data_IF_669023918892
#
_entry.id   IF_669023918892
#
_cell.length_a   1.000
_cell.length_b   1.000
_cell.length_c   1.000
_cell.angle_alpha   90.00
_cell.angle_beta   90.00
_cell.angle_gamma   90.00
#
_symmetry.space_group_name_H-M   'P 1'
#
loop_
_entity.id
_entity.type
_entity.pdbx_description
1 polymer ?
#
# COMPACT_ATOMS: atom_id res chain seq x y z
N UNK A 1 -7.81 1.34 1.67
CA UNK A 1 -7.91 2.65 3.07
C UNK A 1 -8.16 4.12 2.46
N UNK A 2 -7.38 4.09 1.28
CA UNK A 2 -7.40 5.53 0.70
C UNK A 2 -8.63 6.49 0.98
N UNK A 3 -9.78 5.87 0.41
CA UNK A 3 -11.11 6.09 0.24
C UNK A 3 -12.08 6.16 1.47
N UNK A 4 -11.25 5.65 2.27
CA UNK A 4 -12.71 5.23 3.30
C UNK A 4 -13.23 5.83 4.47
N UNK A 5 -12.44 7.42 4.75
CA UNK A 5 -13.09 8.53 4.74
C UNK A 5 -14.07 9.27 4.42
N UNK A 6 -13.59 9.26 2.96
CA UNK A 6 -14.59 10.04 1.69
C UNK A 6 -16.14 9.13 2.10
N UNK A 7 -15.72 7.77 1.92
CA UNK A 7 -16.90 7.11 1.98
C UNK A 7 -17.69 7.69 3.18
N UNK A 8 -17.34 6.99 4.24
CA UNK A 8 -17.67 7.22 5.63
C UNK A 8 -17.97 8.71 5.42
N UNK A 9 -17.65 10.06 5.01
CA UNK A 9 -18.30 11.17 5.09
C UNK A 9 -19.53 11.41 4.64
N UNK A 10 -19.73 10.96 3.34
CA UNK A 10 -20.77 10.42 2.11
C UNK A 10 -21.68 9.27 2.73
N UNK A 11 -21.89 8.81 3.97
CA UNK A 11 -23.02 8.15 4.12
C UNK A 11 -23.38 6.98 3.51
N UNK A 12 -24.64 6.80 3.27
CA UNK A 12 -25.25 5.81 2.69
C UNK A 12 -25.21 6.16 1.37
N UNK A 13 -25.50 7.17 0.81
CA UNK A 13 -24.95 7.08 -1.12
C UNK A 13 -23.23 6.86 -0.93
N UNK A 14 -22.78 7.14 -0.47
CA UNK A 14 -21.37 7.16 -0.47
C UNK A 14 -21.25 5.37 -0.95
N UNK A 15 -21.51 4.55 0.46
CA UNK A 15 -21.70 3.50 0.80
C UNK A 15 -21.92 2.49 -0.78
N UNK A 16 -23.55 3.45 -1.47
CA UNK A 16 -24.09 2.61 -2.86
C UNK A 16 -22.84 2.74 -4.00
N UNK A 17 -22.43 4.00 -3.99
CA UNK A 17 -21.62 4.21 -5.08
C UNK A 17 -19.93 3.21 -5.06
N UNK A 18 -19.64 3.08 -4.18
CA UNK A 18 -18.68 2.12 -3.44
C UNK A 18 -18.96 1.01 -4.35
N UNK A 19 -20.16 0.35 -3.51
CA UNK A 19 -21.13 -1.13 -4.14
C UNK A 19 -20.52 -0.80 -5.70
N UNK A 20 -21.33 -0.01 -6.21
CA UNK A 20 -21.57 -0.25 -8.14
C UNK A 20 -20.25 -0.44 -8.61
N UNK A 21 -19.55 0.63 -8.01
CA UNK A 21 -17.93 0.61 -8.73
C UNK A 21 -17.57 -1.01 -8.73
N UNK A 22 -17.69 -1.83 -7.77
CA UNK A 22 -17.74 -3.06 -7.39
C UNK A 22 -18.67 -4.28 -7.86
N UNK A 23 -19.22 -4.26 -9.13
CA UNK A 23 -20.15 -4.45 -9.68
C UNK A 23 -20.23 -6.54 -10.01
N UNK A 24 -18.92 -6.86 -10.08
CA UNK A 24 -18.33 -7.93 -10.82
C UNK A 24 -17.70 -8.71 -9.25
N UNK A 25 -17.75 -8.14 -8.13
CA UNK A 25 -17.58 -9.07 -7.03
C UNK A 25 -18.84 -9.74 -6.52
N UNK A 26 -18.27 -10.61 -5.93
CA UNK A 26 -19.60 -11.33 -4.81
C UNK A 26 -19.63 -10.70 -3.86
N UNK A 27 -20.88 -11.37 -2.84
CA UNK A 27 -21.34 -10.77 -1.87
C UNK A 27 -20.27 -10.89 -0.52
N UNK A 28 -19.96 -12.00 0.22
CA UNK A 28 -18.70 -11.93 0.91
C UNK A 28 -17.71 -11.14 0.38
N UNK A 29 -17.04 -10.82 -0.95
CA UNK A 29 -16.20 -9.80 -1.00
C UNK A 29 -16.65 -8.36 -0.71
N UNK A 30 -17.44 -8.59 -0.93
CA UNK A 30 -18.33 -6.74 -0.82
C UNK A 30 -18.97 -6.83 0.43
N UNK A 31 -19.26 -7.65 1.41
CA UNK A 31 -19.22 -7.74 2.60
C UNK A 31 -18.24 -7.09 3.79
N UNK A 32 -16.77 -8.65 3.20
CA UNK A 32 -15.38 -7.98 3.44
C UNK A 32 -15.46 -6.68 3.21
N UNK A 33 -15.00 -5.83 2.15
CA UNK A 33 -14.95 -4.68 2.28
C UNK A 33 -15.62 -3.69 2.95
N UNK A 34 -16.82 -3.86 3.03
CA UNK A 34 -17.37 -2.83 3.32
C UNK A 34 -17.33 -2.62 5.29
N UNK A 35 -16.70 -4.04 5.66
CA UNK A 35 -16.46 -4.10 7.24
C UNK A 35 -15.08 -3.53 7.52
N UNK A 36 -14.03 -3.48 6.45
CA UNK A 36 -12.66 -2.90 6.42
C UNK A 36 -12.80 -1.13 6.44
N UNK A 37 -13.94 -1.04 5.53
CA UNK A 37 -14.30 0.69 5.30
C UNK A 37 -15.11 1.00 7.27
N UNK A 38 -15.66 0.26 7.75
CA UNK A 38 -16.53 0.71 8.71
C UNK A 38 -15.45 0.53 10.15
N UNK A 39 -14.59 -0.95 10.30
CA UNK A 39 -13.76 -0.69 11.11
C UNK A 39 -11.99 -0.78 11.35
N UNK A 40 -11.88 -0.36 9.58
CA UNK A 40 -10.36 0.05 9.40
C UNK A 40 -9.55 -1.10 9.87
N UNK A 41 -8.80 -0.84 10.48
CA UNK A 41 -7.55 -1.47 11.26
C UNK A 41 -7.85 -3.03 12.42
N UNK A 42 -9.62 -2.53 13.05
CA UNK A 42 -10.11 -3.38 13.69
C UNK A 42 -11.10 -4.38 12.61
N UNK A 43 -10.63 -4.29 11.40
CA UNK A 43 -11.51 -5.08 10.81
C UNK A 43 -11.25 -6.64 10.60
N UNK A 44 -11.86 -7.63 10.37
CA UNK A 44 -11.60 -8.59 10.22
C UNK A 44 -10.26 -8.87 9.33
N UNK A 45 -9.60 -9.92 9.72
CA UNK A 45 -8.59 -9.86 8.64
C UNK A 45 -7.39 -8.91 8.21
N UNK A 46 -7.45 -7.70 8.80
CA UNK A 46 -6.89 -6.51 8.46
C UNK A 46 -5.53 -6.98 8.86
N UNK A 47 -5.23 -7.44 10.51
CA UNK A 47 -4.07 -7.62 10.93
C UNK A 47 -3.31 -8.21 10.50
N UNK A 48 -4.24 -9.70 9.81
CA UNK A 48 -3.49 -10.45 8.96
C UNK A 48 -2.65 -10.03 7.38
N UNK A 49 -3.50 -9.19 6.83
CA UNK A 49 -3.16 -8.52 5.86
C UNK A 49 -1.52 -7.27 5.61
N UNK A 50 -1.78 -6.62 6.82
CA UNK A 50 -0.38 -6.00 7.54
C UNK A 50 0.74 -6.77 7.51
N UNK A 51 0.73 -7.72 8.42
CA UNK A 51 1.32 -9.06 8.62
C UNK A 51 2.11 -9.26 7.07
N UNK A 52 1.14 -9.88 6.43
CA UNK A 52 1.50 -9.84 4.91
C UNK A 52 2.26 -9.43 4.41
N UNK A 53 2.09 -8.03 4.28
CA UNK A 53 2.74 -6.93 3.68
C UNK A 53 3.74 -7.05 4.18
N UNK A 54 4.10 -7.05 5.24
CA UNK A 54 5.36 -6.90 6.01
C UNK A 54 6.62 -8.21 5.55
N UNK A 55 6.01 -9.60 5.92
CA UNK A 55 6.61 -10.56 4.98
C UNK A 55 6.88 -10.24 4.24
N UNK A 56 6.39 -9.70 2.69
CA UNK A 56 6.99 -9.39 1.59
C UNK A 56 8.00 -8.63 1.13
N UNK A 57 7.81 -7.53 2.34
CA UNK A 57 9.08 -6.51 2.59
C UNK A 57 10.16 -7.54 2.53
N UNK A 58 10.12 -8.01 3.73
CA UNK A 58 11.06 -8.42 4.09
C UNK A 58 11.79 -9.46 3.03
N UNK A 59 10.81 -10.63 2.49
CA UNK A 59 11.02 -11.65 1.45
C UNK A 59 11.86 -10.65 0.00
N UNK A 60 11.73 -9.54 -0.32
CA UNK A 60 11.76 -8.84 -1.09
C UNK A 60 13.89 -8.62 -0.51
N UNK A 61 13.80 -8.33 0.77
CA UNK A 61 15.21 -7.90 1.56
C UNK A 61 15.85 -8.91 1.28
N UNK A 62 15.59 -9.84 1.51
CA UNK A 62 16.34 -11.60 1.38
C UNK A 62 16.48 -11.62 -0.28
N UNK A 63 16.04 -11.11 -1.43
CA UNK A 63 15.86 -11.70 -2.62
C UNK A 63 16.55 -11.11 -3.57
N UNK A 64 16.90 -9.72 -2.59
CA UNK A 64 17.90 -8.34 -2.78
C UNK A 64 19.12 -8.45 -2.62
N UNK A 65 19.27 -9.59 -1.34
CA UNK A 65 20.72 -9.72 -1.37
C UNK A 65 21.87 -10.16 -2.65
N UNK A 66 21.04 -10.83 -3.66
CA UNK A 66 22.08 -10.84 -5.15
C UNK A 66 22.37 -10.32 -6.00
N UNK A 67 21.35 -9.58 -5.60
CA UNK A 67 20.66 -8.55 -6.95
C UNK A 67 19.90 -6.89 -6.61
N UNK A 68 20.95 -6.35 -7.32
CA UNK A 68 20.21 -5.06 -7.17
C UNK A 68 18.49 -5.08 -7.60
N UNK A 69 17.78 -6.11 -8.62
CA UNK A 69 16.61 -6.23 -8.72
C UNK A 69 16.20 -7.48 -8.83
N UNK A 70 14.90 -7.66 -8.39
CA UNK A 70 14.09 -8.90 -7.94
C UNK A 70 14.16 -10.07 -8.48
N UNK A 71 14.52 -9.89 -10.10
CA UNK A 71 15.00 -11.45 -10.75
C UNK A 71 16.58 -11.11 -11.49
N UNK A 72 17.44 -11.23 -11.22
CA UNK A 72 18.64 -11.34 -11.69
C UNK A 72 19.23 -9.57 -11.53
N UNK A 73 20.12 -9.41 -12.47
CA UNK A 73 20.92 -7.97 -12.73
C UNK A 73 20.04 -7.08 -13.25
N UNK A 74 19.28 -7.09 -13.67
CA UNK A 74 18.36 -6.14 -14.94
C UNK A 74 17.09 -5.85 -14.00
N UNK A 75 16.09 -4.65 -14.31
CA UNK A 75 15.24 -4.09 -13.94
C UNK A 75 13.30 -5.38 -14.76
N UNK A 76 13.03 -5.98 -14.44
CA UNK A 76 11.80 -6.97 -14.86
C UNK A 76 10.29 -6.44 -14.76
N UNK A 77 9.67 -7.82 -15.25
CA UNK A 77 8.52 -7.95 -14.96
C UNK A 77 7.92 -8.51 -13.06
N UNK A 78 8.77 -8.65 -12.54
CA UNK A 78 9.13 -9.07 -10.95
C UNK A 78 8.99 -7.36 -10.91
N UNK A 79 9.35 -6.55 -10.64
CA UNK A 79 10.05 -5.09 -10.40
C UNK A 79 8.31 -4.45 -10.78
N UNK A 80 8.34 -4.24 -12.16
CA UNK A 80 6.85 -3.69 -12.41
C UNK A 80 5.61 -4.38 -11.46
N UNK A 81 5.80 -5.44 -10.90
CA UNK A 81 5.07 -5.99 -10.56
C UNK A 81 4.77 -5.65 -8.79
N UNK A 82 5.95 -5.54 -8.44
CA UNK A 82 6.17 -5.14 -7.26
C UNK A 82 6.09 -3.58 -7.02
N UNK A 83 6.28 -2.59 -7.82
CA UNK A 83 6.60 -1.35 -7.58
C UNK A 83 4.80 -0.37 -6.95
N UNK A 84 4.02 -0.78 -7.62
CA UNK A 84 2.93 -0.47 -7.24
C UNK A 84 2.45 -1.08 -5.58
N UNK A 85 2.98 -2.02 -5.16
CA UNK A 85 2.44 -2.51 -3.60
C UNK A 85 3.63 -1.55 -2.74
N UNK A 86 4.71 -1.15 -3.19
CA UNK A 86 5.73 -0.60 -2.47
C UNK A 86 4.88 1.04 -2.57
N UNK A 87 5.09 1.40 -3.80
CA UNK A 87 4.63 3.31 -3.79
C UNK A 87 3.19 3.17 -3.59
N UNK A 88 2.47 1.91 -3.05
CA UNK A 88 0.92 2.35 -2.62
C UNK A 88 1.36 2.77 -0.58
N UNK A 89 2.57 1.74 -0.02
CA UNK A 89 2.95 2.11 1.20
C UNK A 89 3.57 3.22 1.28
N UNK A 90 4.06 3.99 0.13
CA UNK A 90 4.92 5.20 0.31
C UNK A 90 3.44 6.50 0.48
N UNK A 91 2.67 6.65 -0.56
CA UNK A 91 1.70 6.98 -1.22
C UNK A 91 0.94 7.43 0.19
N UNK A 92 1.15 6.05 1.36
CA UNK A 92 0.72 6.38 2.62
C UNK A 92 1.45 6.74 4.28
N UNK A 93 2.70 6.92 3.92
CA UNK A 93 3.71 7.55 4.47
C UNK A 93 4.17 6.44 5.63
N UNK A 94 3.68 5.57 4.61
CA UNK A 94 4.40 3.80 5.69
C UNK A 94 6.20 3.17 5.05
N UNK A 95 6.39 4.54 4.88
CA UNK A 95 7.80 3.90 4.53
C UNK A 95 8.65 3.99 5.84
N UNK A 96 8.60 4.35 7.08
CA UNK A 96 9.00 3.85 8.27
C UNK A 96 8.79 2.06 8.23
N UNK A 97 8.66 1.58 7.02
CA UNK A 97 8.51 -0.50 7.07
C UNK A 97 9.76 -0.66 6.63
N UNK A 98 10.64 0.24 5.82
CA UNK A 98 11.69 -0.47 5.08
C UNK A 98 13.07 0.93 5.53
N UNK A 99 13.06 1.96 6.10
CA UNK A 99 13.78 3.12 6.08
C UNK A 99 13.96 2.91 7.26
N UNK A 100 15.17 3.78 8.10
CA UNK A 100 16.16 3.75 8.96
C UNK A 100 16.88 2.81 9.09
N UNK A 101 17.28 1.86 8.36
CA UNK A 101 18.07 1.01 8.03
C UNK A 101 17.55 -0.44 8.25
N UNK A 102 16.03 -0.56 8.31
CA UNK A 102 15.16 -1.91 8.56
C UNK A 102 15.16 -2.82 7.68
N UNK A 103 15.07 -2.26 6.55
CA UNK A 103 15.05 -2.94 5.45
C UNK A 103 16.01 -2.19 4.41
N UNK A 104 16.70 -1.58 4.30
CA UNK A 104 18.05 -1.48 3.50
C UNK A 104 18.47 -1.33 2.11
N UNK A 105 17.93 -2.79 1.27
CA UNK A 105 17.96 -3.09 0.17
C UNK A 105 16.48 -2.85 -0.76
N UNK A 106 15.67 -2.71 0.32
CA UNK A 106 14.17 -2.79 -0.44
C UNK A 106 14.34 -1.17 -0.25
N UNK A 107 14.74 -0.42 0.59
CA UNK A 107 14.91 1.27 0.14
C UNK A 107 15.71 1.78 -0.87
N UNK A 108 16.85 1.27 -0.96
CA UNK A 108 17.41 1.30 -2.29
C UNK A 108 17.03 0.87 -3.32
N UNK A 109 16.52 -1.03 -3.81
CA UNK A 109 15.54 -1.07 -4.98
C UNK A 109 14.52 0.35 -5.09
N UNK A 110 13.93 0.50 -4.14
CA UNK A 110 12.51 1.50 -4.45
C UNK A 110 13.05 2.82 -4.87
N UNK A 111 13.87 3.40 -4.14
CA UNK A 111 14.87 4.29 -5.12
C UNK A 111 15.41 4.78 -6.16
N UNK A 112 15.60 3.26 -6.65
CA UNK A 112 16.39 3.06 -7.87
C UNK A 112 15.02 2.82 -9.37
N UNK A 113 13.90 2.65 -8.69
CA UNK A 113 12.66 1.71 -9.00
C UNK A 113 11.90 3.87 -9.36
N UNK A 114 11.86 4.30 -8.23
CA UNK A 114 11.61 6.06 -8.33
C UNK A 114 12.30 6.85 -9.48
N UNK A 115 13.71 6.83 -9.46
CA UNK A 115 14.40 7.21 -10.36
C UNK A 115 14.13 7.15 -11.79
N UNK A 116 13.63 5.96 -12.30
CA UNK A 116 12.98 5.68 -13.28
C UNK A 116 12.32 6.71 -13.95
N UNK A 117 12.37 7.04 -15.50
CA UNK A 117 11.70 8.16 -16.15
C UNK A 117 10.08 7.54 -16.52
N UNK A 118 10.00 6.59 -15.86
CA UNK A 118 8.43 5.95 -16.63
C UNK A 118 8.28 5.72 -15.08
N UNK A 119 8.63 6.24 -13.88
CA UNK A 119 8.28 6.02 -12.26
C UNK A 119 7.01 7.16 -12.63
N UNK A 120 7.26 8.67 -12.47
CA UNK A 120 6.67 9.89 -12.70
C UNK A 120 5.26 9.21 -13.26
N UNK A 121 5.05 9.19 -14.63
CA UNK A 121 4.28 9.11 -15.53
C UNK A 121 3.37 7.82 -15.06
N UNK A 122 4.13 6.95 -14.28
CA UNK A 122 2.99 5.36 -13.69
C UNK A 122 2.29 6.04 -12.78
N UNK A 123 2.94 6.43 -11.34
CA UNK A 123 2.52 6.83 -10.30
C UNK A 123 1.85 7.98 -9.84
N UNK A 124 2.66 9.35 -10.52
CA UNK A 124 2.79 10.49 -9.81
C UNK A 124 1.52 11.32 -10.66
N UNK A 125 1.62 11.36 -12.01
CA UNK A 125 1.01 12.43 -12.96
C UNK A 125 0.03 12.18 -13.04
N UNK A 126 -1.18 11.29 -13.04
CA UNK A 126 -2.27 11.04 -12.88
C UNK A 126 -3.57 11.33 -11.19
N UNK A 127 -2.23 11.19 -10.55
CA UNK A 127 -3.01 11.60 -8.82
C UNK A 127 -3.16 12.47 -8.29
N UNK A 128 -4.16 13.17 -8.34
CA UNK A 128 -4.55 14.06 -7.99
C UNK A 128 -3.84 14.75 -6.33
N UNK A 129 -3.06 15.85 -6.26
CA UNK A 129 -2.31 16.21 -5.35
C UNK A 129 -3.29 16.44 -3.82
N UNK A 130 -4.42 16.73 -4.05
CA UNK A 130 -5.43 16.66 -2.67
C UNK A 130 -5.76 15.52 -2.02
N UNK A 131 -5.69 14.39 -3.26
CA UNK A 131 -5.89 12.98 -2.65
C UNK A 131 -4.52 12.32 -2.42
N UNK A 132 -3.27 12.50 -2.87
CA UNK A 132 -1.94 12.17 -2.40
C UNK A 132 -1.73 12.58 -0.67
N UNK A 133 -2.04 14.03 -0.20
CA UNK A 133 -1.95 14.56 1.17
C UNK A 133 -3.00 14.01 1.84
N UNK A 134 -4.76 13.65 1.31
CA UNK A 134 -5.20 12.89 1.88
C UNK A 134 -4.72 11.06 2.37
N UNK A 135 -4.23 10.51 1.47
CA UNK A 135 -3.79 9.28 1.56
C UNK A 135 -2.65 9.68 2.64
N UNK A 136 -1.60 10.12 2.43
CA UNK A 136 -0.82 10.54 3.27
C UNK A 136 -1.08 10.76 4.57
N UNK A 137 -2.05 11.25 5.23
CA UNK A 137 -2.07 12.25 6.36
C UNK A 137 -3.17 10.56 7.19
N UNK A 138 -3.74 9.80 6.15
CA UNK A 138 -4.26 9.06 6.82
C UNK A 138 -3.69 7.56 7.28
N UNK A 139 -2.62 7.77 6.32
CA UNK A 139 -1.28 6.69 6.71
C UNK A 139 -0.78 6.96 8.21
N UNK A 140 -0.34 8.42 8.16
CA UNK A 140 0.38 8.99 9.49
C UNK A 140 -0.28 8.77 10.49
N UNK A 141 -2.24 9.05 10.25
CA UNK A 141 -2.53 8.90 11.64
C UNK A 141 -2.89 7.12 11.61
N UNK A 142 -2.94 5.81 11.06
CA UNK A 142 -3.01 4.77 11.15
C UNK A 142 -1.61 4.09 11.15
N UNK A 143 -0.55 5.00 11.60
CA UNK A 143 0.96 4.46 11.88
C UNK A 143 1.07 4.12 13.48
N UNK A 144 0.68 4.32 14.29
CA UNK A 144 0.92 4.07 16.12
C UNK A 144 -0.02 2.73 15.63
N UNK A 145 -1.05 2.24 14.97
CA UNK A 145 -1.52 0.89 15.15
C UNK A 145 -1.00 -0.34 14.04
N UNK A 146 -0.11 0.21 13.26
CA UNK A 146 0.51 -0.38 12.33
C UNK A 146 1.98 -0.95 12.89
N UNK A 147 2.61 -0.35 13.78
CA UNK A 147 3.88 -0.16 14.33
C UNK A 147 3.49 -1.05 15.65
N UNK A 148 2.16 -0.93 16.15
CA UNK A 148 1.94 -1.74 17.51
C UNK A 148 1.80 -3.14 16.79
N UNK A 149 0.91 -3.66 15.71
CA UNK A 149 0.69 -4.99 15.29
C UNK A 149 1.89 -5.67 14.83
N UNK A 150 3.06 -4.81 14.62
CA UNK A 150 4.26 -5.28 13.59
C UNK A 150 5.42 -5.48 14.56
N UNK A 151 5.29 -5.36 16.27
CA UNK A 151 6.17 -5.37 16.82
C UNK A 151 7.04 -4.56 16.66
N UNK A 152 7.28 -3.51 15.59
CA UNK A 152 8.93 -2.42 15.69
C UNK A 152 8.66 -0.56 15.96
#
# INVERSE_FOLDING_TARGET
MSHRHTILRNGAGGFEEFLACGANEGTAARTLKWQWIQHGLDAPGAADRIKLYDAYLHKMEQTLAASDWLVGGRFTMADVAMAPYVNRLAALAMERLWEGGRLPRVESWFERVRARPTFRPAFVDWLPVALAEEMRANGERSWPAVRALLGV
#
